data_IF_427003734291
#
_entry.id   IF_427003734291
#
_cell.length_a   1.000
_cell.length_b   1.000
_cell.length_c   1.000
_cell.angle_alpha   90.00
_cell.angle_beta   90.00
_cell.angle_gamma   90.00
#
_symmetry.space_group_name_H-M   'P 1'
#
loop_
_entity.id
_entity.type
_entity.pdbx_description
1 polymer ?
#
# COMPACT_ATOMS: atom_id res chain seq x y z
N UNK A 1 3.23 -19.46 29.05
CA UNK A 1 2.65 -18.75 28.02
C UNK A 1 2.30 -20.20 26.92
N UNK A 2 1.07 -20.42 26.93
CA UNK A 2 0.47 -21.85 25.67
C UNK A 2 0.47 -20.75 24.85
N UNK A 3 0.39 -21.99 23.26
CA UNK A 3 0.32 -21.60 22.09
C UNK A 3 -1.23 -21.08 21.48
N UNK A 4 -1.70 -21.04 22.68
CA UNK A 4 -3.47 -20.97 22.97
C UNK A 4 -3.29 -18.70 22.47
N UNK A 5 -2.27 -18.52 23.24
CA UNK A 5 -2.60 -16.90 23.44
C UNK A 5 -2.12 -15.78 22.57
N UNK A 6 -1.13 -16.42 21.91
CA UNK A 6 -0.58 -15.70 20.77
C UNK A 6 -1.85 -15.39 19.59
N UNK A 7 -3.00 -16.44 19.39
CA UNK A 7 -4.11 -16.24 18.09
C UNK A 7 -5.21 -15.16 18.89
N UNK A 8 -4.85 -14.50 20.24
CA UNK A 8 -6.22 -13.82 20.47
C UNK A 8 -5.44 -12.32 20.77
N UNK A 9 -4.22 -11.98 20.52
CA UNK A 9 -3.48 -10.73 20.60
C UNK A 9 -3.52 -10.13 19.26
N UNK A 10 -3.36 -8.71 19.15
CA UNK A 10 -3.76 -7.68 18.02
C UNK A 10 -2.32 -7.91 17.60
N UNK A 11 -2.35 -8.09 15.99
CA UNK A 11 -0.94 -8.36 14.92
C UNK A 11 -0.32 -6.66 14.98
N UNK A 12 0.97 -6.20 15.80
CA UNK A 12 1.27 -4.69 16.01
C UNK A 12 1.75 -4.27 13.80
N UNK A 13 2.17 -5.14 13.50
CA UNK A 13 2.22 -4.65 11.66
C UNK A 13 0.61 -4.22 11.31
N UNK A 14 -0.39 -4.71 11.65
CA UNK A 14 -1.90 -3.82 11.13
C UNK A 14 -1.43 -2.31 11.81
N UNK A 15 -1.19 -1.82 12.78
CA UNK A 15 -0.58 -0.67 13.09
C UNK A 15 0.17 -0.03 12.57
N UNK A 16 1.85 -0.62 12.37
CA UNK A 16 2.87 0.22 11.68
C UNK A 16 2.47 0.44 10.31
N UNK A 17 0.91 -0.69 8.76
CA UNK A 17 0.64 0.11 8.23
C UNK A 17 -0.22 0.98 8.45
N UNK A 18 -1.23 1.63 9.41
CA UNK A 18 -1.96 2.44 9.40
C UNK A 18 -1.28 3.73 9.77
N UNK A 19 -0.12 3.69 10.14
CA UNK A 19 1.16 4.57 10.41
C UNK A 19 1.75 4.70 9.07
N UNK A 20 2.12 4.37 8.63
CA UNK A 20 2.80 4.61 7.14
C UNK A 20 1.85 5.34 6.46
N UNK A 21 0.15 5.09 6.39
CA UNK A 21 -0.53 6.02 5.37
C UNK A 21 -1.23 6.97 6.20
N UNK A 22 -0.97 7.39 7.24
CA UNK A 22 -0.89 8.44 8.14
C UNK A 22 0.06 9.59 7.76
N UNK A 23 1.57 9.15 7.82
CA UNK A 23 2.61 9.62 7.64
C UNK A 23 2.53 10.48 6.28
N UNK A 24 1.79 9.10 5.03
CA UNK A 24 2.11 9.96 4.09
C UNK A 24 0.79 11.09 3.88
N UNK A 25 -0.31 11.15 4.34
CA UNK A 25 -1.70 12.07 4.55
C UNK A 25 -1.20 12.98 5.06
N UNK A 26 0.01 13.03 6.32
CA UNK A 26 0.42 13.93 6.60
C UNK A 26 1.52 14.70 5.91
N UNK A 27 2.16 14.69 5.06
CA UNK A 27 3.23 14.76 4.07
C UNK A 27 2.54 15.48 3.35
N UNK A 28 1.61 14.82 2.55
CA UNK A 28 0.12 15.34 1.57
C UNK A 28 -0.55 16.13 2.20
N UNK A 29 -0.75 16.37 2.89
CA UNK A 29 -1.83 17.81 4.01
C UNK A 29 -0.91 19.06 4.05
N UNK A 30 0.49 18.88 3.96
CA UNK A 30 1.56 19.85 4.48
C UNK A 30 1.55 20.66 3.24
N UNK A 31 2.04 19.23 2.31
CA UNK A 31 2.87 20.27 0.68
C UNK A 31 1.57 20.47 0.02
N UNK A 32 0.18 20.06 0.20
CA UNK A 32 -0.95 20.61 -0.54
C UNK A 32 -1.36 21.85 0.20
N UNK A 33 -1.05 22.24 0.99
CA UNK A 33 -1.11 22.91 2.00
C UNK A 33 -0.67 24.14 1.54
N UNK A 34 1.36 24.19 1.63
CA UNK A 34 1.94 25.34 1.19
C UNK A 34 2.51 25.81 -0.13
N UNK A 35 2.42 24.78 -1.17
CA UNK A 35 3.04 24.72 -2.42
C UNK A 35 1.51 25.78 -3.38
N UNK A 36 1.86 26.48 -4.16
CA UNK A 36 0.64 26.92 -4.91
C UNK A 36 0.06 25.89 -6.20
N UNK A 37 -1.32 26.06 -6.61
CA UNK A 37 -1.62 24.59 -6.73
C UNK A 37 -1.16 24.19 -9.16
N UNK A 38 -0.31 25.48 -9.25
CA UNK A 38 0.36 25.47 -10.61
C UNK A 38 1.83 24.61 -10.19
N UNK A 39 2.36 24.44 -8.76
CA UNK A 39 3.28 23.45 -8.67
C UNK A 39 3.24 21.87 -8.64
N UNK A 40 1.64 22.01 -8.60
CA UNK A 40 0.94 20.79 -8.24
C UNK A 40 0.47 19.84 -9.10
N UNK A 41 0.34 18.38 -8.93
CA UNK A 41 -0.62 18.14 -10.45
C UNK A 41 -2.22 17.99 -10.20
N UNK A 42 -2.14 18.26 -11.00
CA UNK A 42 -4.21 18.31 -11.62
C UNK A 42 -5.02 18.52 -10.09
N UNK A 43 -4.56 19.81 -9.78
CA UNK A 43 -5.43 20.13 -8.29
C UNK A 43 -5.71 21.74 -8.16
N UNK A 44 -6.64 22.32 -8.38
CA UNK A 44 -7.26 23.76 -8.59
C UNK A 44 -7.06 24.42 -7.01
N UNK A 45 -6.93 23.78 -6.02
CA UNK A 45 -6.83 24.63 -4.79
C UNK A 45 -5.57 24.63 -3.89
N UNK A 46 -5.32 25.53 -2.65
CA UNK A 46 -3.79 25.66 -2.19
C UNK A 46 -4.35 25.75 -0.87
N UNK A 47 -3.50 25.83 0.28
CA UNK A 47 -4.02 26.44 1.79
C UNK A 47 -4.65 24.80 1.95
N UNK A 48 -5.01 24.89 3.80
CA UNK A 48 -5.42 23.85 4.34
C UNK A 48 -7.14 23.21 3.48
N UNK A 49 -7.96 24.18 2.97
CA UNK A 49 -8.18 23.36 2.15
C UNK A 49 -7.88 22.53 1.11
N UNK A 50 -7.22 23.10 0.15
CA UNK A 50 -6.14 21.92 -0.75
C UNK A 50 -5.53 20.72 -0.57
N UNK A 51 -4.65 21.03 0.88
CA UNK A 51 -4.32 20.01 1.91
C UNK A 51 -5.28 18.45 2.33
N UNK A 52 -6.73 19.28 2.96
CA UNK A 52 -7.66 18.29 2.94
C UNK A 52 -8.41 17.70 1.99
N UNK A 53 -8.48 18.21 0.88
CA UNK A 53 -8.86 18.18 -0.41
C UNK A 53 -8.20 16.91 -1.11
N UNK A 54 -6.80 16.68 -0.76
CA UNK A 54 -5.99 15.66 -1.38
C UNK A 54 -6.15 14.59 -0.27
N UNK A 55 -5.87 14.93 0.40
CA UNK A 55 -6.31 13.46 1.47
C UNK A 55 -7.24 12.89 1.27
N UNK A 56 -8.50 13.31 1.27
CA UNK A 56 -9.77 12.93 0.76
C UNK A 56 -9.58 11.82 -0.42
N UNK A 57 -9.12 12.41 -1.20
CA UNK A 57 -9.03 11.94 -2.74
C UNK A 57 -7.98 10.35 -2.12
N UNK A 58 -6.51 10.85 -1.73
CA UNK A 58 -5.88 9.98 -1.11
C UNK A 58 -6.66 8.72 -0.50
N UNK A 59 -7.46 8.76 0.13
CA UNK A 59 -8.26 7.97 1.06
C UNK A 59 -8.99 6.94 0.26
N UNK A 60 -9.25 7.42 -0.96
CA UNK A 60 -10.55 6.57 -1.39
C UNK A 60 -9.54 5.99 -3.12
N UNK A 61 -8.22 5.50 -2.80
CA UNK A 61 -7.52 5.14 -3.52
C UNK A 61 -6.41 4.10 -2.91
N UNK A 62 -4.86 4.24 -2.74
CA UNK A 62 -4.21 3.12 -2.04
C UNK A 62 -5.17 3.20 -0.74
N UNK A 63 -5.08 3.66 0.02
CA UNK A 63 -5.84 3.77 1.62
C UNK A 63 -6.81 2.79 1.33
N UNK A 64 -7.89 3.12 0.86
CA UNK A 64 -9.26 1.82 0.49
C UNK A 64 -8.37 0.50 0.47
N UNK A 65 -7.70 0.59 -0.81
CA UNK A 65 -6.92 -0.78 -1.13
C UNK A 65 -6.44 -1.50 0.22
N UNK A 66 -5.61 -1.40 0.48
CA UNK A 66 -4.93 -1.15 2.28
C UNK A 66 -6.13 -1.54 3.36
N UNK A 67 -6.87 -0.41 3.41
CA UNK A 67 -8.49 -1.15 4.62
C UNK A 67 -9.01 -2.55 4.40
N UNK A 68 -8.89 -2.96 3.20
CA UNK A 68 -9.49 -3.91 2.49
C UNK A 68 -8.85 -5.27 2.85
N UNK A 69 -7.53 -4.88 3.38
CA UNK A 69 -6.88 -6.08 3.63
C UNK A 69 -6.86 -6.22 4.94
N UNK A 70 -6.50 -5.21 5.96
CA UNK A 70 -7.06 -4.50 7.42
C UNK A 70 -7.90 -5.06 7.51
N UNK A 71 -9.32 -4.62 7.38
CA UNK A 71 -10.38 -5.70 7.55
C UNK A 71 -10.39 -6.47 7.55
N UNK A 72 -9.84 -7.73 6.58
CA UNK A 72 -9.98 -8.79 6.61
C UNK A 72 -9.01 -9.12 7.54
N UNK A 73 -8.01 -9.14 8.50
CA UNK A 73 -7.55 -9.13 9.57
C UNK A 73 -8.02 -8.94 10.68
N UNK A 74 -8.78 -7.44 10.75
CA UNK A 74 -9.70 -7.63 11.80
C UNK A 74 -10.88 -8.62 12.13
N UNK A 75 -11.30 -8.94 10.85
CA UNK A 75 -12.82 -9.18 10.59
C UNK A 75 -12.62 -10.90 11.35
N UNK A 76 -11.27 -11.67 10.93
CA UNK A 76 -10.95 -12.72 11.97
C UNK A 76 -10.72 -12.55 13.27
N UNK A 77 -10.21 -11.06 13.73
CA UNK A 77 -10.12 -11.08 15.39
C UNK A 77 -11.51 -10.63 16.15
N UNK A 78 -12.23 -10.07 15.58
CA UNK A 78 -13.95 -9.94 16.14
C UNK A 78 -14.59 -11.21 16.14
N UNK A 79 -14.94 -11.54 17.43
CA UNK A 79 -15.97 -12.48 17.78
C UNK A 79 -17.41 -11.82 17.65
N UNK A 80 -18.06 -11.20 17.69
CA UNK A 80 -19.22 -10.49 18.30
C UNK A 80 -19.90 -10.37 16.56
N UNK A 81 -21.03 -10.44 16.52
CA UNK A 81 -21.76 -10.59 15.18
C UNK A 81 -22.18 -9.01 14.36
N UNK A 82 -22.39 -7.88 15.41
CA UNK A 82 -22.75 -7.08 15.29
C UNK A 82 -20.81 -6.09 14.62
N UNK A 83 -19.76 -6.17 15.54
CA UNK A 83 -18.47 -5.97 15.00
C UNK A 83 -18.08 -6.62 13.60
N UNK A 84 -18.73 -7.76 12.64
CA UNK A 84 -18.77 -8.71 11.77
C UNK A 84 -18.93 -7.50 10.98
N UNK A 85 -20.66 -7.44 11.57
CA UNK A 85 -21.22 -6.27 10.53
C UNK A 85 -20.50 -4.91 10.06
N UNK A 86 -20.20 -4.67 10.70
CA UNK A 86 -19.45 -3.40 10.38
C UNK A 86 -18.29 -3.14 9.64
N UNK A 87 -17.30 -4.42 9.77
CA UNK A 87 -16.06 -4.98 8.68
C UNK A 87 -16.78 -4.89 7.89
N UNK A 88 -17.98 -5.46 7.54
CA UNK A 88 -18.67 -5.74 6.20
C UNK A 88 -18.98 -4.55 5.75
N UNK A 89 -19.67 -3.84 6.28
CA UNK A 89 -19.71 -2.44 5.78
C UNK A 89 -19.03 -1.71 5.34
N UNK A 90 -18.17 -1.38 6.30
CA UNK A 90 -16.69 -0.60 5.90
C UNK A 90 -15.80 -1.31 4.63
N UNK A 91 -16.15 -2.91 4.50
CA UNK A 91 -15.25 -2.84 3.37
C UNK A 91 -15.92 -3.33 2.25
N UNK A 92 -17.52 -2.80 2.00
CA UNK A 92 -18.30 -2.37 0.66
C UNK A 92 -17.74 -0.71 0.52
N UNK A 93 -17.70 -0.16 1.60
CA UNK A 93 -17.80 1.67 1.55
C UNK A 93 -16.43 1.47 0.80
N UNK A 94 -15.46 0.75 1.34
CA UNK A 94 -13.71 0.93 0.72
C UNK A 94 -13.92 0.22 -0.58
N UNK A 95 -14.89 -0.59 -1.02
CA UNK A 95 -14.86 -1.01 -2.57
C UNK A 95 -14.99 -0.22 -3.27
N UNK A 96 -15.48 1.56 -2.94
CA UNK A 96 -16.16 2.36 -3.91
C UNK A 96 -15.18 2.65 -4.02
N UNK A 97 -13.85 2.72 -4.23
CA UNK A 97 -12.26 3.07 -4.85
C UNK A 97 -12.39 2.39 -6.53
N UNK A 98 -13.49 1.40 -6.26
CA UNK A 98 -13.74 0.75 -7.80
C UNK A 98 -15.07 1.28 -8.85
N UNK A 99 -15.61 2.49 -8.19
CA UNK A 99 -16.52 3.04 -8.37
C UNK A 99 -15.93 4.25 -9.79
N UNK A 100 -16.43 4.45 -11.53
CA UNK A 100 -16.37 5.16 -12.20
C UNK A 100 -16.13 6.57 -11.84
N UNK A 101 -15.50 7.35 -11.36
CA UNK A 101 -15.04 8.81 -11.33
C UNK A 101 -15.10 9.39 -9.70
N UNK A 102 -14.80 7.98 -8.71
CA UNK A 102 -14.24 8.49 -7.66
C UNK A 102 -12.83 8.77 -7.86
N UNK A 103 -12.47 8.28 -8.12
CA UNK A 103 -10.39 8.50 -8.52
C UNK A 103 -10.27 9.00 -10.25
N UNK A 104 -10.03 9.84 -10.22
CA UNK A 104 -9.83 10.26 -11.96
C UNK A 104 -8.25 11.46 -11.53
N UNK A 105 -7.53 10.76 -12.06
CA UNK A 105 -6.35 11.37 -12.28
C UNK A 105 -6.04 12.78 -12.86
N UNK A 106 -6.87 13.22 -14.20
CA UNK A 106 -7.39 14.41 -14.75
C UNK A 106 -7.76 15.39 -13.47
N UNK A 107 -8.32 15.01 -12.44
CA UNK A 107 -8.94 15.68 -11.74
C UNK A 107 -8.70 15.07 -10.36
N UNK A 108 -8.01 15.89 -9.66
CA UNK A 108 -7.59 14.76 -7.95
C UNK A 108 -7.97 16.12 -6.77
N UNK A 109 -9.29 17.09 -7.17
CA UNK A 109 -9.66 17.81 -6.12
C UNK A 109 -10.66 16.54 -5.84
N UNK A 110 -11.05 16.95 -4.82
CA UNK A 110 -11.92 16.36 -3.42
C UNK A 110 -13.76 16.69 -3.80
N UNK A 111 -14.28 15.48 -4.31
CA UNK A 111 -15.67 15.60 -4.93
C UNK A 111 -16.61 14.46 -3.58
N UNK A 112 -18.07 14.82 -3.48
CA UNK A 112 -18.49 14.19 -2.79
C UNK A 112 -18.97 12.67 -2.62
N UNK A 113 -18.26 12.40 -4.08
CA UNK A 113 -17.93 10.66 -4.01
C UNK A 113 -17.01 10.36 -3.24
N UNK A 114 -15.92 10.91 -2.98
CA UNK A 114 -14.70 10.48 -2.37
C UNK A 114 -15.28 10.81 -0.68
N UNK A 115 -16.78 11.03 -0.36
CA UNK A 115 -16.68 10.55 1.14
C UNK A 115 -16.73 9.14 1.33
N UNK A 116 -17.62 7.86 0.28
CA UNK A 116 -17.95 7.00 0.05
C UNK A 116 -16.63 6.29 1.04
N UNK A 117 -15.89 6.11 0.40
CA UNK A 117 -14.52 5.03 0.50
C UNK A 117 -13.98 5.50 1.50
N UNK A 118 -13.80 6.94 1.99
CA UNK A 118 -13.58 7.50 3.17
C UNK A 118 -13.67 7.08 3.93
N UNK A 119 -15.41 7.26 4.48
CA UNK A 119 -15.96 6.79 5.32
C UNK A 119 -16.11 5.35 5.98
N UNK A 120 -15.55 4.25 4.49
CA UNK A 120 -15.22 2.81 4.34
C UNK A 120 -13.74 2.87 5.27
N UNK A 121 -12.50 4.05 5.15
CA UNK A 121 -11.19 3.81 5.54
C UNK A 121 -11.40 3.92 7.16
N UNK A 122 -12.33 5.47 7.09
CA UNK A 122 -12.32 5.50 8.70
C UNK A 122 -12.66 4.46 9.56
N UNK A 123 -14.10 4.27 9.29
CA UNK A 123 -14.60 3.08 9.78
C UNK A 123 -13.50 1.84 10.09
N UNK A 124 -12.65 1.66 9.12
CA UNK A 124 -11.77 0.29 9.33
C UNK A 124 -10.57 1.01 10.50
N UNK A 125 -10.27 1.93 10.25
CA UNK A 125 -8.99 2.91 11.36
C UNK A 125 -10.24 2.34 12.56
N UNK A 126 -11.26 2.56 12.76
CA UNK A 126 -12.07 2.54 13.99
C UNK A 126 -12.03 1.51 14.56
N UNK A 127 -12.49 0.30 13.65
CA UNK A 127 -12.52 -1.08 13.97
C UNK A 127 -11.45 -1.86 14.12
N UNK A 128 -10.12 -0.93 13.94
CA UNK A 128 -8.61 -1.71 13.84
C UNK A 128 -8.44 -1.29 15.44
N UNK A 129 -8.22 0.13 15.69
CA UNK A 129 -8.77 0.61 17.19
C UNK A 129 -9.10 -0.33 18.06
N UNK A 130 -10.69 -0.14 17.77
CA UNK A 130 -11.49 -1.36 19.10
C UNK A 130 -11.14 -2.49 18.98
N UNK A 131 -10.64 -3.13 17.69
CA UNK A 131 -10.10 -4.48 18.15
C UNK A 131 -8.90 -4.75 18.38
N UNK A 132 -8.33 -3.55 18.78
CA UNK A 132 -6.52 -3.68 19.46
C UNK A 132 -7.12 -3.20 20.93
N UNK A 133 -7.71 -2.74 21.31
CA UNK A 133 -8.56 -2.13 22.78
C UNK A 133 -9.29 -3.72 23.55
N UNK A 134 -10.39 -4.55 22.57
CA UNK A 134 -10.50 -5.69 23.35
C UNK A 134 -9.80 -6.76 23.09
N UNK A 135 -8.67 -7.00 22.49
CA UNK A 135 -7.79 -7.88 22.84
C UNK A 135 -6.48 -8.09 24.20
N UNK A 136 -6.13 -6.49 24.44
CA UNK A 136 -6.03 -6.42 25.61
C UNK A 136 -4.35 -6.50 25.52
N UNK A 137 -3.49 -7.53 24.71
CA UNK A 137 -2.62 -7.75 24.02
C UNK A 137 -1.94 -7.36 22.55
N UNK A 138 -0.63 -7.37 22.43
CA UNK A 138 -0.14 -7.40 21.21
C UNK A 138 1.01 -8.40 20.69
N UNK A 139 1.20 -9.23 19.77
CA UNK A 139 2.17 -9.57 19.76
C UNK A 139 2.19 -9.62 18.04
N UNK A 140 3.59 -9.52 17.99
CA UNK A 140 4.39 -9.30 16.43
C UNK A 140 4.47 -10.65 15.37
N UNK A 141 4.06 -10.66 14.22
CA UNK A 141 4.07 -12.50 13.38
C UNK A 141 5.91 -12.38 13.88
N UNK A 142 6.08 -14.45 14.05
CA UNK A 142 6.66 -14.69 14.49
C UNK A 142 7.59 -14.69 13.19
N UNK A 143 9.22 -14.87 13.25
CA UNK A 143 10.11 -15.17 12.55
C UNK A 143 9.49 -15.88 11.12
N UNK A 144 9.55 -16.05 9.86
CA UNK A 144 9.24 -16.60 8.65
C UNK A 144 10.75 -16.42 7.54
N UNK A 145 10.63 -17.54 6.65
CA UNK A 145 11.56 -17.84 5.89
C UNK A 145 11.79 -17.02 5.02
N UNK A 146 10.59 -16.03 4.74
CA UNK A 146 10.36 -14.91 3.58
C UNK A 146 10.94 -13.80 3.85
N UNK A 147 11.29 -13.71 5.40
CA UNK A 147 11.69 -11.89 5.89
C UNK A 147 12.91 -11.29 5.33
N UNK A 148 13.70 -12.53 5.12
CA UNK A 148 14.61 -11.45 4.51
C UNK A 148 14.01 -11.16 2.29
N UNK A 149 13.85 -12.04 2.24
CA UNK A 149 13.09 -11.66 0.97
C UNK A 149 12.26 -10.30 0.67
N UNK A 150 10.91 -10.00 1.44
CA UNK A 150 10.38 -9.06 2.19
C UNK A 150 11.58 -7.90 2.00
N UNK A 151 12.39 -8.02 2.82
CA UNK A 151 13.18 -6.59 3.83
C UNK A 151 13.71 -6.52 2.11
N UNK A 152 14.63 -7.12 1.86
CA UNK A 152 14.73 -6.85 0.73
C UNK A 152 14.39 -5.99 -0.30
N UNK A 153 13.22 -7.01 -1.27
CA UNK A 153 11.90 -6.21 -1.54
C UNK A 153 11.56 -4.78 -1.23
N UNK A 154 11.53 -4.34 0.21
CA UNK A 154 11.11 -3.33 0.68
C UNK A 154 11.91 -2.00 0.24
N UNK A 155 13.40 -2.38 1.02
CA UNK A 155 14.29 -1.92 0.68
C UNK A 155 14.53 -1.18 -0.62
N UNK A 156 14.69 -2.13 -1.90
CA UNK A 156 14.56 -1.69 -2.98
C UNK A 156 12.96 -0.56 -3.04
N UNK A 157 12.33 -1.02 -2.98
CA UNK A 157 11.04 0.10 -3.01
C UNK A 157 11.14 1.07 -3.01
N UNK A 158 11.76 1.33 -1.69
CA UNK A 158 12.14 2.35 -1.38
C UNK A 158 13.07 3.23 -1.89
N UNK A 159 14.46 2.37 -1.95
CA UNK A 159 15.19 3.29 -3.23
C UNK A 159 14.48 3.76 -3.83
N UNK A 160 13.84 3.35 -5.31
CA UNK A 160 13.49 3.41 -6.24
C UNK A 160 12.54 4.49 -6.41
N UNK A 161 11.48 4.67 -4.63
CA UNK A 161 10.45 5.60 -4.41
C UNK A 161 11.16 6.67 -3.61
N UNK A 162 12.50 6.87 -3.92
CA UNK A 162 13.01 8.36 -3.46
C UNK A 162 12.77 9.65 -4.02
N UNK A 163 12.86 9.57 -5.61
CA UNK A 163 11.92 10.82 -6.00
C UNK A 163 10.60 11.13 -5.70
N UNK A 164 9.90 10.58 -5.37
CA UNK A 164 8.21 10.76 -4.92
C UNK A 164 8.33 10.62 -3.93
N UNK A 165 8.91 10.28 -2.67
CA UNK A 165 9.06 10.45 -1.27
C UNK A 165 9.46 11.99 -1.12
N UNK A 166 10.49 12.36 -2.11
CA UNK A 166 11.25 13.67 -2.12
C UNK A 166 9.94 14.94 -2.66
N UNK A 167 9.40 14.64 -3.48
CA UNK A 167 8.41 15.32 -4.24
C UNK A 167 7.01 15.52 -3.23
N UNK A 168 6.59 14.52 -2.75
CA UNK A 168 5.43 14.56 -1.65
C UNK A 168 5.73 15.21 -0.55
N UNK A 169 7.07 15.39 0.16
CA UNK A 169 7.35 16.42 0.57
C UNK A 169 7.65 18.07 0.40
N UNK A 170 7.58 17.91 -1.22
CA UNK A 170 7.66 19.52 -2.27
C UNK A 170 9.37 19.57 -2.27
N UNK A 171 10.39 18.56 -2.44
CA UNK A 171 11.18 18.57 -2.62
C UNK A 171 11.79 18.45 -3.69
N UNK A 172 13.10 19.07 -4.71
CA UNK A 172 13.60 17.98 -5.65
C UNK A 172 14.89 17.40 -5.27
N UNK A 173 15.33 16.42 -5.87
CA UNK A 173 16.62 15.79 -5.46
C UNK A 173 18.12 16.59 -6.31
N UNK A 174 17.33 16.66 -7.14
CA UNK A 174 18.95 17.29 -8.22
C UNK A 174 20.16 18.10 -7.67
N UNK A 175 19.77 18.80 -6.47
CA UNK A 175 20.80 19.44 -5.94
C UNK A 175 21.35 18.09 -4.39
N UNK A 176 21.02 17.26 -4.17
CA UNK A 176 21.28 16.14 -3.10
C UNK A 176 22.78 15.29 -3.66
N UNK A 177 23.89 15.60 -2.58
CA UNK A 177 24.89 14.33 -3.30
C UNK A 177 24.55 13.07 -3.83
N UNK A 178 25.12 12.66 -4.43
CA UNK A 178 24.86 11.10 -5.08
C UNK A 178 23.50 10.97 -5.45
N UNK A 179 22.34 11.57 -4.70
CA UNK A 179 21.21 11.21 -5.37
C UNK A 179 20.83 12.04 -6.27
N UNK A 180 21.03 13.47 -6.54
CA UNK A 180 20.98 14.05 -7.90
C UNK A 180 21.56 13.71 -9.52
N UNK A 181 22.75 12.86 -8.75
CA UNK A 181 23.14 12.07 -10.01
C UNK A 181 22.44 11.12 -10.61
N UNK A 182 21.87 10.22 -9.89
CA UNK A 182 21.26 8.71 -10.08
C UNK A 182 19.89 9.14 -10.65
N UNK A 183 18.96 10.26 -9.65
CA UNK A 183 17.88 10.45 -9.69
C UNK A 183 17.37 12.00 -10.64
N UNK A 184 16.70 11.92 -11.81
CA UNK A 184 16.06 13.24 -12.41
C UNK A 184 14.56 13.88 -11.81
N UNK A 185 14.91 15.12 -11.56
CA UNK A 185 13.64 15.24 -10.56
C UNK A 185 12.93 16.38 -11.36
N UNK A 186 13.78 17.56 -10.91
CA UNK A 186 13.26 19.46 -11.37
C UNK A 186 13.73 19.43 -12.75
N UNK A 187 13.96 18.76 -13.16
CA UNK A 187 14.02 19.07 -14.88
C UNK A 187 13.25 19.15 -15.62
N UNK A 188 13.17 20.55 -16.26
CA UNK A 188 11.66 20.91 -16.89
C UNK A 188 11.93 19.48 -18.37
N UNK A 189 10.45 18.74 -18.62
CA UNK A 189 10.42 17.48 -19.49
C UNK A 189 8.98 17.59 -20.06
N UNK A 190 8.65 17.42 -21.45
CA UNK A 190 7.20 16.64 -21.73
C UNK A 190 6.41 15.73 -20.45
N UNK A 191 5.24 16.19 -20.42
CA UNK A 191 4.63 15.30 -19.30
C UNK A 191 4.35 13.85 -19.95
N UNK A 192 4.08 13.98 -21.58
CA UNK A 192 4.45 12.54 -22.16
C UNK A 192 5.38 12.83 -23.77
N UNK A 193 5.84 11.86 -24.41
CA UNK A 193 5.94 11.78 -25.79
C UNK A 193 5.34 12.67 -26.84
N UNK A 194 3.83 12.14 -26.48
CA UNK A 194 2.54 12.65 -27.21
C UNK A 194 1.80 14.05 -26.44
N UNK A 195 2.45 14.67 -25.53
CA UNK A 195 1.39 15.97 -24.70
C UNK A 195 2.75 16.71 -24.95
N UNK A 196 2.17 18.02 -25.37
CA UNK A 196 3.04 19.84 -25.39
C UNK A 196 3.33 20.26 -23.91
N UNK A 197 2.63 19.88 -22.76
CA UNK A 197 2.46 20.35 -21.58
C UNK A 197 4.21 19.66 -20.99
N UNK A 198 4.57 21.04 -20.01
CA UNK A 198 6.07 20.49 -19.76
C UNK A 198 5.40 20.80 -18.92
N UNK A 199 6.68 19.80 -17.68
CA UNK A 199 6.27 19.73 -15.89
C UNK A 199 7.77 19.09 -15.69
N UNK A 200 8.00 19.32 -14.21
CA UNK A 200 9.30 19.15 -14.05
C UNK A 200 8.91 17.44 -14.06
N UNK A 201 10.43 16.63 -13.97
CA UNK A 201 10.18 15.21 -14.69
C UNK A 201 9.76 14.53 -13.86
N UNK A 202 10.16 14.87 -12.06
CA UNK A 202 9.29 14.38 -11.10
C UNK A 202 8.31 15.81 -10.52
N UNK A 203 7.53 15.95 -10.67
CA UNK A 203 6.66 17.19 -10.30
C UNK A 203 6.06 17.18 -8.71
N UNK A 204 5.90 18.20 -8.05
CA UNK A 204 5.72 18.47 -6.50
C UNK A 204 4.50 17.52 -6.23
N UNK A 205 4.23 16.70 -4.98
CA UNK A 205 2.93 16.55 -4.69
C UNK A 205 3.12 15.07 -4.99
N UNK A 206 1.56 14.20 -4.91
CA UNK A 206 1.65 13.33 -4.78
C UNK A 206 1.46 12.27 -6.02
N UNK A 207 2.15 11.23 -6.31
CA UNK A 207 2.56 10.06 -6.89
C UNK A 207 2.14 8.74 -7.05
N UNK A 208 1.53 8.33 -8.12
CA UNK A 208 0.79 6.83 -8.33
C UNK A 208 2.10 6.07 -7.78
N UNK A 209 3.04 6.18 -8.21
CA UNK A 209 4.43 5.58 -7.66
C UNK A 209 4.87 5.04 -6.09
N UNK A 210 4.16 6.20 -5.30
CA UNK A 210 4.42 6.54 -3.94
C UNK A 210 3.26 5.44 -3.43
N UNK A 211 2.27 5.77 -4.04
CA UNK A 211 1.02 5.17 -3.78
C UNK A 211 1.26 3.34 -4.09
N UNK A 212 1.97 2.95 -4.80
CA UNK A 212 2.08 1.93 -5.39
C UNK A 212 3.82 0.85 -3.65
N UNK A 213 4.44 2.50 -3.69
CA UNK A 213 5.40 1.99 -2.30
C UNK A 213 4.49 1.68 -1.24
N UNK A 214 3.73 2.47 -0.67
CA UNK A 214 3.07 2.18 0.19
C UNK A 214 2.04 0.82 0.37
N UNK A 215 1.31 0.19 -0.59
CA UNK A 215 0.53 -0.58 -1.24
C UNK A 215 1.41 -1.93 -0.98
N UNK A 216 2.72 -1.74 -1.80
CA UNK A 216 3.85 -2.74 -1.39
C UNK A 216 4.29 -3.08 0.19
N UNK A 217 4.64 -1.81 0.46
CA UNK A 217 5.42 -2.02 2.21
C UNK A 217 3.73 -2.86 2.95
N UNK A 218 2.99 -2.41 2.85
CA UNK A 218 1.26 -2.56 3.76
C UNK A 218 1.44 -3.96 2.93
N UNK A 219 0.95 -4.47 1.83
CA UNK A 219 0.95 -5.81 1.75
C UNK A 219 2.24 -6.66 2.14
N UNK A 220 3.84 -6.47 2.13
CA UNK A 220 4.66 -6.98 2.75
C UNK A 220 4.43 -7.49 4.55
N UNK A 221 4.15 -6.49 5.31
CA UNK A 221 3.96 -6.53 6.52
C UNK A 221 2.55 -7.59 6.98
N UNK A 222 1.42 -7.02 5.96
CA UNK A 222 0.12 -7.90 6.56
C UNK A 222 0.70 -9.24 5.96
N UNK A 223 1.31 -9.76 4.72
CA UNK A 223 1.36 -10.84 4.29
C UNK A 223 2.02 -11.99 5.61
N UNK A 224 2.84 -11.03 6.18
CA UNK A 224 3.28 -11.91 7.99
C UNK A 224 2.54 -12.08 8.86
N UNK A 225 1.23 -11.73 9.00
CA UNK A 225 0.22 -11.76 9.32
C UNK A 225 -0.55 -12.90 9.35
N UNK A 226 -0.90 -13.21 7.90
CA UNK A 226 -1.92 -14.06 7.16
C UNK A 226 -1.59 -15.72 7.81
N UNK A 227 -0.47 -16.21 8.16
CA UNK A 227 -0.33 -17.23 8.51
C UNK A 227 -1.53 -17.47 10.13
N UNK A 228 -1.31 -16.24 10.85
CA UNK A 228 -2.55 -15.95 12.04
C UNK A 228 -4.13 -16.52 11.63
N UNK A 229 -4.15 -16.09 10.48
CA UNK A 229 -5.52 -15.83 10.69
C UNK A 229 -6.49 -17.39 10.59
N UNK A 230 -7.20 -17.02 11.71
CA UNK A 230 -7.96 -18.53 11.79
C UNK A 230 -9.01 -19.00 10.76
N UNK A 231 -9.80 -18.25 9.92
CA UNK A 231 -10.97 -18.37 9.73
C UNK A 231 -10.56 -18.60 7.86
N UNK A 232 -10.42 -20.09 7.42
CA UNK A 232 -9.78 -20.14 5.98
C UNK A 232 -10.27 -19.73 4.84
N UNK A 233 -11.49 -19.42 5.22
CA UNK A 233 -12.08 -18.25 3.73
C UNK A 233 -11.17 -17.20 3.92
N UNK A 234 -11.30 -16.64 4.99
CA UNK A 234 -10.30 -14.95 5.30
C UNK A 234 -9.54 -15.27 4.90
N UNK A 235 -8.44 -16.04 5.56
CA UNK A 235 -6.83 -16.88 4.90
C UNK A 235 -6.58 -16.61 3.65
N UNK A 236 -7.68 -17.48 3.12
CA UNK A 236 -7.43 -17.60 1.76
C UNK A 236 -7.61 -16.61 0.82
N UNK A 237 -8.61 -15.70 1.12
CA UNK A 237 -9.20 -14.37 0.07
C UNK A 237 -7.87 -13.21 1.11
N UNK A 238 -7.58 -13.46 1.94
CA UNK A 238 -6.23 -12.51 2.15
C UNK A 238 -5.08 -12.37 1.30
N UNK A 239 -4.61 -13.89 1.45
CA UNK A 239 -3.65 -14.40 0.86
C UNK A 239 -3.51 -13.95 -0.33
N UNK A 240 -4.43 -14.37 -1.21
CA UNK A 240 -4.47 -14.04 -2.99
C UNK A 240 -4.59 -12.32 -2.65
N UNK A 241 -5.61 -11.77 -1.81
CA UNK A 241 -5.65 -10.52 -2.44
C UNK A 241 -4.24 -9.29 -1.54
N UNK A 242 -3.43 -9.81 -1.14
CA UNK A 242 -2.56 -9.40 -1.15
C UNK A 242 -1.12 -9.80 -2.00
N UNK A 243 -1.45 -10.84 -2.81
CA UNK A 243 -0.34 -11.45 -3.59
C UNK A 243 -1.00 -10.30 -4.91
N UNK A 244 -2.22 -10.30 -5.30
CA UNK A 244 -2.36 -8.84 -6.54
C UNK A 244 -1.83 -7.88 -5.64
N UNK A 245 -2.31 -7.18 -4.63
CA UNK A 245 -2.07 -5.84 -4.30
C UNK A 245 -0.01 -5.69 -4.10
N UNK A 246 0.90 -7.12 -3.92
CA UNK A 246 2.28 -7.27 -4.29
C UNK A 246 2.39 -6.79 -5.90
N UNK A 247 1.92 -7.43 -6.83
CA UNK A 247 2.31 -7.64 -8.09
C UNK A 247 1.77 -6.09 -8.74
N UNK A 248 0.09 -5.65 -8.27
CA UNK A 248 -0.30 -4.19 -8.68
C UNK A 248 1.10 -3.01 -8.13
N UNK A 249 1.36 -3.12 -7.16
CA UNK A 249 2.07 -2.59 -6.74
C UNK A 249 3.25 -2.72 -7.42
N UNK A 250 4.11 -3.63 -7.67
CA UNK A 250 5.58 -3.62 -8.63
C UNK A 250 4.77 -3.52 -9.86
N UNK A 251 3.80 -3.09 -10.94
CA UNK A 251 3.43 -3.07 -12.13
C UNK A 251 3.41 -1.52 -11.73
N UNK A 252 2.13 -0.68 -10.95
CA UNK A 252 2.44 0.79 -10.45
C UNK A 252 3.93 1.25 -10.18
N UNK A 253 5.09 1.18 -9.55
CA UNK A 253 6.48 1.17 -9.47
C UNK A 253 7.42 1.20 -10.59
N UNK A 254 7.23 0.10 -11.51
CA UNK A 254 7.87 0.06 -12.82
C UNK A 254 6.69 1.20 -13.84
N UNK A 255 5.56 1.44 -13.66
CA UNK A 255 5.27 2.41 -14.67
C UNK A 255 5.36 4.08 -14.48
N UNK A 256 5.12 4.38 -13.11
CA UNK A 256 5.52 5.46 -13.12
C UNK A 256 7.27 5.62 -13.20
N UNK A 257 8.03 4.90 -12.42
CA UNK A 257 9.48 4.99 -12.34
C UNK A 257 9.89 4.62 -14.25
N UNK A 258 9.57 4.14 -14.81
CA UNK A 258 9.45 4.50 -16.43
C UNK A 258 9.47 5.48 -17.26
N UNK A 259 7.88 6.44 -16.74
CA UNK A 259 7.84 7.42 -17.45
C UNK A 259 8.86 8.29 -17.37
N UNK A 260 9.03 8.58 -15.42
CA UNK A 260 9.76 9.79 -15.10
C UNK A 260 11.29 9.62 -14.83
N UNK A 261 11.69 8.54 -15.00
CA UNK A 261 13.02 8.19 -14.89
C UNK A 261 13.78 7.80 -16.21
N UNK A 262 13.16 7.02 -17.31
CA UNK A 262 13.73 6.57 -18.08
C UNK A 262 13.26 7.21 -19.37
N UNK A 263 11.65 7.74 -19.78
CA UNK A 263 10.88 8.21 -20.91
C UNK A 263 11.28 9.63 -20.95
N UNK A 264 10.75 10.45 -20.01
CA UNK A 264 11.31 11.90 -19.79
C UNK A 264 13.17 11.96 -20.15
N UNK A 265 13.57 11.44 -19.38
CA UNK A 265 15.06 11.39 -19.60
C UNK A 265 15.56 11.31 -21.42
N UNK A 266 14.60 11.00 -22.23
CA UNK A 266 14.54 10.63 -24.40
C UNK A 266 15.61 9.35 -23.97
N UNK A 267 15.50 8.65 -23.05
CA UNK A 267 16.15 7.24 -23.02
C UNK A 267 15.51 6.30 -24.26
N UNK A 268 14.29 6.34 -24.38
CA UNK A 268 13.23 6.22 -25.09
C UNK A 268 11.88 6.80 -24.97
N UNK A 269 10.97 6.91 -26.36
CA UNK A 269 9.76 7.10 -26.20
C UNK A 269 8.64 5.85 -25.98
N UNK A 270 8.88 4.84 -25.76
CA UNK A 270 8.18 3.65 -25.05
C UNK A 270 7.30 3.74 -23.58
N UNK A 271 6.12 4.00 -24.17
CA UNK A 271 5.69 3.94 -22.37
C UNK A 271 5.31 2.54 -21.95
N UNK A 272 5.70 2.18 -20.82
CA UNK A 272 4.85 0.93 -20.34
C UNK A 272 3.34 1.58 -19.94
N UNK A 273 2.55 0.32 -20.36
CA UNK A 273 0.92 0.80 -20.36
C UNK A 273 0.89 1.02 -18.75
N UNK A 274 -0.56 1.84 -18.53
CA UNK A 274 -0.70 2.38 -17.25
C UNK A 274 -1.70 1.53 -16.26
N UNK A 275 -1.13 0.49 -15.68
CA UNK A 275 -1.88 -0.32 -14.79
C UNK A 275 -3.04 0.27 -13.49
N UNK A 276 -2.99 1.29 -13.26
CA UNK A 276 -3.98 2.22 -12.07
C UNK A 276 -5.03 2.42 -12.19
N UNK A 277 -5.54 1.57 -13.33
CA UNK A 277 -7.51 1.28 -13.99
C UNK A 277 -7.05 0.20 -14.08
N UNK A 278 -8.08 -0.98 -13.76
CA UNK A 278 -8.36 -2.92 -13.97
C UNK A 278 -9.31 -2.37 -15.35
N UNK A 279 -8.27 -2.87 -16.42
CA UNK A 279 -9.00 -3.24 -17.66
C UNK A 279 -8.46 -4.50 -18.22
N UNK A 280 -9.32 -5.00 -19.07
CA UNK A 280 -9.04 -6.26 -20.23
C UNK A 280 -7.82 -5.80 -21.03
N UNK A 281 -6.52 -6.19 -20.58
CA UNK A 281 -5.06 -5.96 -21.46
C UNK A 281 -4.18 -6.34 -20.92
N UNK A 282 -2.68 -6.85 -21.75
CA UNK A 282 -1.82 -7.60 -21.46
C UNK A 282 -1.47 -7.24 -19.95
N UNK A 283 -1.06 -6.28 -20.08
CA UNK A 283 -0.32 -5.45 -18.86
C UNK A 283 -1.16 -6.15 -17.36
N UNK A 284 -2.85 -6.10 -17.66
CA UNK A 284 -3.50 -6.21 -16.43
C UNK A 284 -2.86 -8.03 -16.62
N UNK A 285 -3.13 -8.65 -17.37
CA UNK A 285 -2.76 -10.39 -17.74
C UNK A 285 -1.65 -10.56 -16.61
N UNK A 286 -0.72 -9.84 -16.95
CA UNK A 286 0.74 -9.88 -16.49
C UNK A 286 0.45 -9.77 -14.94
N UNK A 287 -0.42 -8.68 -14.70
CA UNK A 287 -0.40 -8.51 -12.90
C UNK A 287 -1.12 -9.60 -12.34
N UNK A 288 -2.13 -10.14 -12.78
CA UNK A 288 -3.07 -11.42 -12.75
C UNK A 288 -1.93 -12.64 -12.10
N UNK A 289 -1.19 -13.18 -13.45
CA UNK A 289 -0.23 -13.74 -13.70
C UNK A 289 0.71 -13.90 -12.60
N UNK A 290 1.40 -12.95 -11.95
CA UNK A 290 2.18 -12.41 -10.77
C UNK A 290 1.66 -13.09 -9.74
N UNK A 291 0.69 -12.17 -9.51
CA UNK A 291 -0.10 -12.30 -8.59
C UNK A 291 -0.60 -14.04 -8.24
N UNK A 292 -0.82 -15.09 -8.94
CA UNK A 292 -1.11 -16.45 -8.75
C UNK A 292 0.50 -17.19 -8.77
N UNK A 293 1.39 -16.44 -9.04
CA UNK A 293 2.70 -16.82 -9.50
C UNK A 293 2.80 -16.70 -7.33
N UNK A 294 3.02 -15.71 -7.25
CA UNK A 294 3.54 -15.54 -5.90
C UNK A 294 2.66 -15.89 -4.73
N UNK A 295 1.28 -16.28 -5.04
CA UNK A 295 0.65 -16.63 -3.99
C UNK A 295 0.92 -18.18 -4.01
N UNK A 296 1.56 -18.85 -5.28
CA UNK A 296 1.70 -20.23 -5.29
C UNK A 296 3.18 -20.38 -4.39
N UNK A 297 3.84 -19.06 -4.97
CA UNK A 297 5.21 -19.46 -4.40
C UNK A 297 4.65 -19.07 -2.65
N UNK A 298 4.07 -18.32 -2.10
CA UNK A 298 3.84 -18.71 -0.82
C UNK A 298 3.50 -19.58 -0.52
N UNK A 299 2.89 -20.39 -0.80
CA UNK A 299 2.36 -21.46 -0.35
C UNK A 299 3.39 -22.53 -0.30
N UNK A 300 4.18 -22.29 -1.75
CA UNK A 300 5.29 -23.54 -1.91
C UNK A 300 6.44 -23.40 -0.13
N UNK A 301 6.64 -22.27 -0.40
CA UNK A 301 8.02 -22.12 0.91
C UNK A 301 6.99 -22.53 2.11
N UNK A 302 6.04 -22.02 2.41
CA UNK A 302 4.77 -22.36 3.95
C UNK A 302 4.97 -24.52 3.97
N UNK A 303 4.50 -24.86 3.05
CA UNK A 303 4.95 -26.43 2.94
C UNK A 303 6.78 -26.89 3.46
N UNK A 304 7.68 -25.73 3.32
CA UNK A 304 9.47 -26.53 3.03
C UNK A 304 9.92 -25.53 4.08
N UNK A 305 8.82 -25.20 5.46
CA UNK A 305 9.30 -24.22 6.93
C UNK A 305 10.08 -25.84 7.65
N UNK A 306 11.00 -25.26 7.99
CA UNK A 306 11.61 -25.95 9.30
C UNK A 306 10.72 -26.69 10.05
N UNK A 307 10.40 -28.03 9.98
CA UNK A 307 9.32 -28.67 11.27
C UNK A 307 9.80 -28.36 12.50
N UNK A 308 9.31 -27.83 13.15
CA UNK A 308 9.84 -27.64 14.86
C UNK A 308 10.14 -29.25 15.41
N UNK A 309 11.55 -28.79 15.60
CA UNK A 309 12.03 -29.99 16.02
C UNK A 309 11.21 -30.26 17.52
N UNK A 310 10.84 -30.90 17.39
CA UNK A 310 10.26 -32.04 18.69
C UNK A 310 11.07 -32.40 19.59
N UNK A 311 11.63 -31.21 20.79
CA UNK A 311 11.96 -31.79 21.83
C UNK A 311 11.74 -33.05 22.34
N UNK A 312 12.43 -33.70 22.19
CA UNK A 312 12.30 -35.24 23.18
C UNK A 312 12.04 -35.09 24.07
N UNK A 313 11.15 -35.23 25.15
CA UNK A 313 11.00 -34.86 26.36
C UNK A 313 12.24 -36.31 26.28
N UNK A 314 13.52 -35.44 27.39
CA UNK A 314 14.21 -36.42 28.10
C UNK A 314 13.79 -37.40 28.85
N UNK A 315 14.04 -38.88 28.88
CA UNK A 315 13.46 -39.76 30.06
C UNK A 315 13.37 -39.07 31.52
N UNK A 316 12.45 -39.48 32.14
CA UNK A 316 12.54 -39.08 33.36
C UNK A 316 13.47 -39.81 34.04
N UNK A 317 14.35 -39.79 34.93
CA UNK A 317 15.49 -40.63 35.58
C UNK A 317 14.33 -40.52 37.02
N UNK A 318 13.83 -42.10 37.32
CA UNK A 318 13.53 -42.50 38.46
C UNK A 318 14.77 -42.82 39.34
N UNK A 319 14.59 -42.16 40.15
CA UNK A 319 15.46 -42.27 41.41
C UNK A 319 14.30 -42.77 42.96
#
# INVERSE_FOLDING_TARGET
MGSGDANRSFPPEVGIVWVLFVADAIAMFVTYARLPPRELYHVSGSGLEGGASRVLVFSNYSTALVAIAVLAVVADRLARRVTTAAAVAALVLCAAVFWPGVVDQANLDAKPSNAIAALGVLAACALTVVTRLQLGGSTWSPRQSGDRVRAAVAFLAVVVSLPWLAAELGFFLDGVPLLGRVYQTGKIERETPTVSTVVPTVHHGHHHGLDALLLLLGALLLSRVVPSVQRRGLRLGLGLYLALLVAYAVGNLVNDGWDEQVVKRGWTNWLVPGVIRPTVSVAWGLIVLGAAVLYALAIWRAKRGPRPVVAQSAPALRA
#
